data_IF_286676954926
#
_entry.id   IF_286676954926
#
_cell.length_a   1.000
_cell.length_b   1.000
_cell.length_c   1.000
_cell.angle_alpha   90.00
_cell.angle_beta   90.00
_cell.angle_gamma   90.00
#
_symmetry.space_group_name_H-M   'P 1'
#
loop_
_entity.id
_entity.type
_entity.pdbx_description
1 polymer ?
#
# COMPACT_ATOMS: atom_id res chain seq x y z
N UNK A 1 -51.88 38.79 7.97
CA UNK A 1 -50.83 37.79 8.09
C UNK A 1 -49.47 37.74 7.54
N UNK A 2 -48.53 38.14 7.37
CA UNK A 2 -47.23 37.92 7.31
C UNK A 2 -46.44 37.67 8.07
N UNK A 3 -45.53 36.40 8.06
CA UNK A 3 -44.73 36.14 8.75
C UNK A 3 -43.45 36.24 8.37
N UNK A 4 -42.53 37.08 8.99
CA UNK A 4 -41.08 37.21 9.45
C UNK A 4 -40.47 35.88 9.39
N UNK A 5 -39.74 35.29 8.21
CA UNK A 5 -39.02 34.02 8.53
C UNK A 5 -37.70 34.54 8.39
N UNK A 6 -36.83 34.75 10.23
CA UNK A 6 -35.56 34.94 9.93
C UNK A 6 -34.78 33.59 9.59
N UNK A 7 -34.30 33.79 8.81
CA UNK A 7 -32.98 32.18 8.24
C UNK A 7 -31.66 33.07 9.74
N UNK A 8 -31.62 32.22 10.22
CA UNK A 8 -30.40 31.90 10.95
C UNK A 8 -29.16 31.15 9.42
N UNK A 9 -28.44 31.94 9.22
CA UNK A 9 -27.16 31.48 8.50
C UNK A 9 -26.42 31.13 9.63
N UNK A 10 -26.06 29.38 9.89
CA UNK A 10 -25.03 28.51 10.49
C UNK A 10 -24.00 28.39 9.72
N UNK A 11 -23.10 29.65 10.39
CA UNK A 11 -21.76 29.02 9.63
C UNK A 11 -21.22 28.24 10.15
N UNK A 12 -21.28 26.57 9.28
CA UNK A 12 -19.81 25.93 9.75
C UNK A 12 -18.85 26.23 9.61
N UNK A 13 -17.99 26.60 11.14
CA UNK A 13 -16.67 27.01 11.23
C UNK A 13 -15.72 25.29 10.42
N UNK A 14 -15.32 25.21 9.86
CA UNK A 14 -14.80 24.29 9.27
C UNK A 14 -12.75 24.19 10.20
N UNK A 15 -13.46 23.17 11.14
CA UNK A 15 -12.36 22.73 12.24
C UNK A 15 -11.15 22.17 10.57
N UNK A 16 -10.65 22.44 9.91
CA UNK A 16 -9.10 21.85 9.62
C UNK A 16 -8.33 21.64 10.77
N UNK A 17 -8.35 19.56 11.70
CA UNK A 17 -7.80 19.32 12.09
C UNK A 17 -6.73 19.63 11.69
N UNK A 18 -5.37 20.41 11.43
CA UNK A 18 -4.49 20.14 11.10
C UNK A 18 -3.58 18.73 11.53
N UNK A 19 -3.49 18.12 10.25
CA UNK A 19 -2.81 16.83 9.76
C UNK A 19 -1.35 17.18 10.18
N UNK A 20 -1.18 16.58 11.43
CA UNK A 20 0.36 16.64 12.17
C UNK A 20 1.41 16.54 10.58
N UNK A 21 2.08 17.46 10.18
CA UNK A 21 3.37 17.38 9.51
C UNK A 21 4.42 16.22 9.74
N UNK A 22 4.66 15.43 9.06
CA UNK A 22 6.43 14.50 9.49
C UNK A 22 6.06 13.43 10.60
N UNK A 23 5.11 12.35 10.15
CA UNK A 23 5.68 11.23 10.60
C UNK A 23 6.80 10.52 9.80
N UNK A 24 8.03 10.64 10.34
CA UNK A 24 9.16 10.09 9.80
C UNK A 24 8.45 8.15 9.35
N UNK A 25 8.58 7.89 8.21
CA UNK A 25 8.32 6.64 7.60
C UNK A 25 9.78 5.71 8.10
N UNK A 26 10.96 6.19 8.19
CA UNK A 26 12.12 5.42 8.25
C UNK A 26 12.18 4.52 9.17
N UNK A 27 12.18 3.32 8.87
CA UNK A 27 12.58 2.22 10.10
C UNK A 27 14.38 2.09 10.31
N UNK A 28 14.32 2.25 11.70
CA UNK A 28 15.33 2.16 12.35
C UNK A 28 16.53 0.79 11.95
N UNK A 29 17.34 0.68 10.88
CA UNK A 29 17.94 -0.59 9.97
C UNK A 29 17.87 -0.26 8.70
N UNK A 30 17.44 0.60 8.06
CA UNK A 30 17.13 0.15 6.79
C UNK A 30 17.05 -0.92 5.49
N UNK A 31 16.23 -0.82 4.57
CA UNK A 31 15.84 -1.55 3.71
C UNK A 31 16.62 -3.12 2.91
N UNK A 32 18.15 -2.64 2.97
CA UNK A 32 19.01 -3.29 2.46
C UNK A 32 18.74 -4.76 3.25
N UNK A 33 18.65 -4.88 4.25
CA UNK A 33 18.60 -6.40 4.86
C UNK A 33 16.92 -7.42 4.73
N UNK A 34 16.56 -7.03 3.69
CA UNK A 34 15.41 -7.81 3.78
C UNK A 34 15.63 -8.52 2.17
N UNK A 35 16.18 -9.61 1.91
CA UNK A 35 15.69 -10.25 0.65
C UNK A 35 15.14 -11.11 -0.03
N UNK A 36 13.98 -10.23 -0.65
CA UNK A 36 12.93 -10.23 -0.85
C UNK A 36 12.80 -11.87 -1.97
N UNK A 37 14.31 -12.30 -2.32
CA UNK A 37 13.98 -13.12 -3.29
C UNK A 37 14.00 -14.53 -2.03
N UNK A 38 14.51 -14.34 -1.44
CA UNK A 38 14.81 -15.62 -0.48
C UNK A 38 13.31 -15.47 1.14
N UNK A 39 12.37 -15.15 0.56
CA UNK A 39 11.01 -15.11 1.22
C UNK A 39 9.76 -15.91 0.54
N UNK A 40 9.75 -16.32 1.55
CA UNK A 40 8.57 -17.65 1.14
C UNK A 40 7.04 -16.99 1.18
N UNK A 41 6.09 -16.96 0.57
CA UNK A 41 5.17 -16.73 0.40
C UNK A 41 3.76 -17.60 0.77
N UNK A 42 2.86 -16.70 1.53
CA UNK A 42 1.79 -18.19 1.85
C UNK A 42 1.09 -18.75 0.56
N UNK A 43 0.81 -19.60 0.36
CA UNK A 43 0.00 -20.76 -0.36
C UNK A 43 -1.44 -19.59 -0.78
N UNK A 44 -1.79 -19.52 -2.26
CA UNK A 44 -2.61 -18.63 -2.81
C UNK A 44 -2.52 -17.39 -2.79
N UNK A 45 -0.65 -16.35 -2.52
CA UNK A 45 -0.45 -15.43 -2.39
C UNK A 45 -0.50 -15.20 -3.92
N UNK A 46 -0.69 -14.57 -4.63
CA UNK A 46 -0.22 -14.10 -6.36
C UNK A 46 -0.43 -15.66 -7.22
N UNK A 47 -1.21 -16.65 -6.88
CA UNK A 47 -1.04 -18.11 -7.37
C UNK A 47 -2.35 -18.17 -8.54
N UNK A 48 -3.37 -17.13 -7.89
CA UNK A 48 -4.98 -16.91 -8.20
C UNK A 48 -5.29 -16.13 -9.75
N UNK A 49 -3.62 -15.73 -9.75
CA UNK A 49 -3.79 -14.01 -10.78
C UNK A 49 -4.26 -14.70 -12.38
N UNK A 50 -4.72 -14.17 -12.74
CA UNK A 50 -4.54 -13.74 -14.51
C UNK A 50 -3.40 -13.26 -14.89
N UNK A 51 -2.11 -13.82 -15.52
CA UNK A 51 -1.35 -13.72 -16.35
C UNK A 51 -1.31 -12.08 -16.22
N UNK A 52 -0.07 -11.68 -16.01
CA UNK A 52 -0.12 -10.38 -16.10
C UNK A 52 -0.15 -9.74 -17.88
N UNK A 53 -0.54 -8.59 -18.17
CA UNK A 53 -0.60 -8.26 -19.56
C UNK A 53 0.61 -7.87 -20.40
N UNK A 54 0.43 -8.91 -20.87
CA UNK A 54 1.80 -8.52 -21.68
C UNK A 54 2.73 -7.04 -21.74
N UNK A 55 3.90 -7.93 -21.32
CA UNK A 55 4.89 -6.08 -21.24
C UNK A 55 4.59 -5.63 -19.74
N UNK A 56 4.11 -6.31 -18.66
CA UNK A 56 3.69 -5.22 -17.39
C UNK A 56 4.42 -6.37 -16.37
N UNK A 57 5.89 -6.70 -16.26
CA UNK A 57 6.25 -7.13 -15.40
C UNK A 57 6.83 -9.06 -15.61
N UNK A 58 6.14 -9.29 -16.99
CA UNK A 58 6.59 -10.87 -17.13
C UNK A 58 7.84 -11.25 -17.52
N UNK A 59 8.97 -10.46 -17.79
CA UNK A 59 10.28 -10.34 -17.57
C UNK A 59 11.22 -9.39 -16.76
N UNK A 60 10.70 -8.94 -15.50
CA UNK A 60 11.45 -8.93 -14.85
C UNK A 60 12.83 -9.14 -14.96
N UNK A 61 14.20 -8.37 -14.67
CA UNK A 61 14.75 -9.31 -14.62
C UNK A 61 15.08 -8.72 -12.82
N UNK A 62 15.62 -9.49 -11.42
CA UNK A 62 16.29 -9.82 -10.94
C UNK A 62 16.69 -8.27 -10.54
N UNK A 63 16.56 -7.01 -9.79
CA UNK A 63 17.02 -5.93 -9.45
C UNK A 63 18.04 -6.03 -8.09
N UNK A 64 19.58 -6.20 -8.49
CA UNK A 64 19.77 -6.45 -6.94
C UNK A 64 19.88 -4.80 -6.80
N UNK A 65 19.94 -4.55 -5.66
CA UNK A 65 20.36 -2.74 -5.61
C UNK A 65 21.31 -2.50 -5.82
N UNK A 66 21.28 -1.57 -6.96
CA UNK A 66 22.41 -0.61 -7.29
C UNK A 66 22.93 0.23 -6.12
N UNK A 67 23.50 0.01 -5.91
CA UNK A 67 24.51 0.60 -4.54
C UNK A 67 24.61 1.91 -4.87
N UNK A 68 23.90 3.32 -4.14
CA UNK A 68 24.46 4.33 -3.42
C UNK A 68 25.75 4.09 -2.60
N UNK A 69 26.76 4.73 -3.25
CA UNK A 69 27.84 4.94 -2.42
C UNK A 69 27.79 5.10 -1.08
N UNK A 70 28.24 4.43 -0.19
CA UNK A 70 28.39 4.61 1.38
C UNK A 70 30.04 5.31 0.95
N UNK A 71 30.00 5.96 1.72
CA UNK A 71 31.60 6.62 2.29
C UNK A 71 32.44 5.92 2.66
N UNK A 72 33.90 6.11 2.43
CA UNK A 72 34.91 5.14 2.54
C UNK A 72 34.96 4.98 4.04
N UNK A 73 34.84 3.58 4.59
CA UNK A 73 35.04 3.04 5.96
C UNK A 73 36.33 2.10 5.60
N UNK A 74 37.38 2.57 6.23
CA UNK A 74 38.18 1.19 6.63
C UNK A 74 37.76 -0.37 6.53
N UNK A 75 38.64 -0.77 6.14
CA UNK A 75 38.68 -2.55 5.60
C UNK A 75 39.40 -2.61 7.03
N UNK A 76 37.53 -3.72 7.43
CA UNK A 76 37.52 -4.31 8.36
C UNK A 76 37.90 -6.07 8.09
N UNK A 77 39.06 -7.23 8.44
CA UNK A 77 39.20 -8.58 7.39
C UNK A 77 37.49 -9.32 7.48
N UNK A 78 37.78 -9.58 6.21
CA UNK A 78 36.48 -10.49 5.91
C UNK A 78 36.42 -11.96 6.51
N UNK A 79 35.98 -11.83 7.30
CA UNK A 79 35.18 -13.61 7.56
C UNK A 79 34.28 -13.66 6.81
N UNK A 80 33.75 -15.31 6.23
CA UNK A 80 33.00 -15.94 5.55
C UNK A 80 31.70 -14.67 5.62
N UNK A 81 30.95 -14.27 4.58
CA UNK A 81 29.17 -13.43 4.83
C UNK A 81 28.56 -14.40 6.08
N UNK A 82 28.53 -13.44 7.65
CA UNK A 82 27.65 -14.44 8.30
C UNK A 82 25.94 -13.28 7.72
N UNK A 83 25.26 -14.15 7.19
CA UNK A 83 24.13 -13.83 6.85
C UNK A 83 23.32 -13.07 8.46
N UNK A 84 23.45 -11.91 8.11
CA UNK A 84 23.11 -10.58 9.27
C UNK A 84 21.96 -10.36 8.89
N UNK A 85 20.88 -11.46 9.49
CA UNK A 85 19.38 -11.43 9.98
C UNK A 85 18.80 -10.16 9.58
N UNK A 86 17.61 -9.24 9.05
CA UNK A 86 17.21 -8.47 9.36
C UNK A 86 16.91 -7.65 10.83
N UNK A 87 17.46 -6.36 11.11
CA UNK A 87 16.82 -6.42 12.50
C UNK A 87 15.16 -6.17 13.08
N UNK A 88 14.52 -6.25 11.62
CA UNK A 88 12.96 -6.54 11.37
C UNK A 88 12.64 -8.03 11.40
N UNK A 89 12.15 -8.59 12.69
CA UNK A 89 11.45 -9.93 12.55
C UNK A 89 10.49 -9.75 12.01
N UNK A 90 9.98 -10.22 10.67
CA UNK A 90 8.40 -10.51 10.11
C UNK A 90 8.04 -11.54 10.60
N UNK A 91 6.51 -11.36 10.43
CA UNK A 91 5.76 -12.77 11.41
C UNK A 91 4.88 -13.13 10.21
N UNK A 92 4.80 -12.78 9.01
CA UNK A 92 4.39 -12.69 7.08
C UNK A 92 4.67 -12.08 6.14
N UNK A 93 4.21 -12.61 5.20
CA UNK A 93 5.15 -12.20 3.93
C UNK A 93 4.02 -12.50 2.86
N UNK A 94 3.65 -10.89 1.88
CA UNK A 94 2.37 -11.40 1.13
C UNK A 94 2.90 -10.23 -0.17
N UNK A 95 3.18 -11.52 -1.57
CA UNK A 95 3.21 -11.17 -3.06
C UNK A 95 1.51 -10.39 -3.74
N UNK A 96 1.14 -9.34 -3.57
CA UNK A 96 -0.24 -8.96 -4.62
C UNK A 96 -0.02 -8.92 -5.62
N UNK A 97 -0.50 -9.02 -6.96
CA UNK A 97 -0.17 -8.75 -8.10
C UNK A 97 -1.95 -7.89 -8.20
N UNK A 98 -2.02 -6.60 -8.45
CA UNK A 98 -3.09 -5.91 -8.94
C UNK A 98 -2.63 -5.73 -10.30
N UNK A 99 -4.37 -5.83 -10.58
CA UNK A 99 -4.70 -5.84 -12.28
C UNK A 99 -5.62 -4.97 -12.43
N UNK A 100 -6.03 -4.81 -13.43
CA UNK A 100 -7.16 -3.74 -13.91
C UNK A 100 -8.51 -4.42 -13.72
N UNK A 101 -8.58 -5.37 -13.82
CA UNK A 101 -9.95 -6.25 -14.05
C UNK A 101 -10.41 -7.04 -12.85
N UNK A 102 -9.81 -6.66 -11.38
CA UNK A 102 -10.00 -6.91 -10.16
C UNK A 102 -10.23 -5.78 -9.32
N UNK A 103 -10.82 -4.87 -10.18
CA UNK A 103 -11.27 -3.37 -9.79
C UNK A 103 -12.85 -3.23 -9.90
N UNK A 104 -13.59 -3.37 -8.62
CA UNK A 104 -15.05 -2.61 -8.42
C UNK A 104 -14.87 -1.56 -7.77
N UNK A 105 -16.14 -1.58 -8.15
CA UNK A 105 -17.57 -0.14 -6.74
C UNK A 105 -18.31 -0.79 -6.24
N UNK A 106 -18.25 -1.13 -4.97
CA UNK A 106 -18.87 -1.74 -3.80
C UNK A 106 -18.63 -3.47 -4.81
N UNK A 107 -19.95 -4.19 -5.43
CA UNK A 107 -19.75 -5.18 -6.22
C UNK A 107 -19.57 -5.42 -7.64
N UNK A 108 -19.91 -3.80 -8.01
CA UNK A 108 -20.02 -4.18 -9.64
C UNK A 108 -18.59 -4.09 -9.94
N UNK A 109 -17.60 -4.73 -11.38
CA UNK A 109 -17.01 -5.07 -11.15
C UNK A 109 -16.67 -3.59 -12.48
N UNK A 110 -16.16 -2.59 -12.58
CA UNK A 110 -15.53 -1.39 -13.38
C UNK A 110 -14.63 -1.51 -14.58
N UNK A 111 -13.78 -2.47 -13.60
CA UNK A 111 -12.37 -2.81 -14.44
C UNK A 111 -11.69 -0.99 -14.32
N UNK A 112 -10.35 -1.46 -14.23
CA UNK A 112 -9.56 -0.13 -13.77
C UNK A 112 -8.57 0.41 -15.35
N UNK A 113 -7.09 0.77 -14.85
CA UNK A 113 -6.61 1.37 -16.03
C UNK A 113 -6.37 0.11 -16.64
N UNK A 114 -6.83 0.29 -18.15
CA UNK A 114 -6.54 -0.83 -19.05
C UNK A 114 -4.50 -0.90 -19.25
N UNK A 115 -4.20 -2.08 -19.37
CA UNK A 115 -3.24 -2.41 -19.01
C UNK A 115 -1.54 -1.91 -18.28
N UNK A 116 -2.74 -1.39 -17.27
CA UNK A 116 -1.33 -0.85 -15.93
C UNK A 116 -1.66 -2.60 -15.25
N UNK A 117 -0.62 -2.43 -13.81
CA UNK A 117 -0.24 -3.88 -13.04
C UNK A 117 0.41 -3.28 -11.81
N UNK A 118 0.02 -3.25 -10.88
CA UNK A 118 0.85 -3.14 -9.62
C UNK A 118 1.27 -4.89 -8.64
N UNK A 119 2.44 -4.17 -8.22
CA UNK A 119 3.06 -5.45 -7.83
C UNK A 119 3.37 -4.82 -6.26
N UNK A 120 2.62 -5.33 -4.86
CA UNK A 120 2.73 -5.23 -3.69
C UNK A 120 3.65 -6.24 -2.80
N UNK A 121 5.02 -6.03 -2.66
CA UNK A 121 5.31 -7.06 -1.92
C UNK A 121 5.29 -6.14 -0.41
N UNK A 122 5.10 -6.76 0.52
CA UNK A 122 4.30 -6.59 1.39
C UNK A 122 5.04 -7.77 2.66
N UNK A 123 5.64 -6.98 3.75
CA UNK A 123 6.38 -7.59 5.11
C UNK A 123 5.31 -7.19 6.09
N UNK A 124 5.00 -8.53 7.30
CA UNK A 124 4.09 -7.73 8.49
C UNK A 124 4.72 -7.96 9.90
N UNK A 125 4.84 -7.38 10.84
CA UNK A 125 5.26 -8.04 11.71
C UNK A 125 4.27 -7.15 12.92
N UNK A 126 3.08 -8.22 12.95
CA UNK A 126 2.40 -8.21 14.19
C UNK A 126 2.30 -7.99 15.76
N UNK A 127 3.93 -8.71 16.12
CA UNK A 127 4.05 -8.44 17.19
C UNK A 127 4.29 -7.05 17.48
N UNK A 128 4.64 -5.77 16.39
CA UNK A 128 5.20 -4.43 16.83
C UNK A 128 3.71 -3.37 15.81
N UNK A 129 2.77 -3.92 15.41
CA UNK A 129 2.03 -3.51 14.53
C UNK A 129 2.55 -2.86 13.41
N UNK A 130 3.60 -3.60 12.73
CA UNK A 130 4.23 -3.18 11.36
C UNK A 130 4.11 -3.14 10.00
N UNK A 131 4.08 -2.83 9.19
CA UNK A 131 3.88 -3.22 7.78
C UNK A 131 5.14 -2.29 6.52
N UNK A 132 5.90 -3.38 6.23
CA UNK A 132 6.76 -2.72 5.43
C UNK A 132 7.02 -3.35 3.86
N UNK A 133 6.75 -2.49 3.05
CA UNK A 133 6.12 -2.51 1.78
C UNK A 133 7.30 -2.04 0.43
N UNK A 134 6.91 -2.66 -0.55
CA UNK A 134 8.22 -2.53 -2.06
C UNK A 134 6.80 -2.23 -3.12
N UNK A 135 5.96 -1.12 -3.02
CA UNK A 135 4.98 -1.45 -4.10
C UNK A 135 5.53 -0.67 -5.51
N UNK A 136 5.60 -1.41 -6.42
CA UNK A 136 5.78 -1.27 -7.97
C UNK A 136 4.66 -0.90 -8.40
N UNK A 137 4.38 -0.18 -9.48
CA UNK A 137 3.60 0.23 -10.63
C UNK A 137 3.93 0.26 -11.88
N UNK A 138 3.18 -0.27 -12.78
CA UNK A 138 3.78 -0.37 -14.29
C UNK A 138 2.50 0.09 -15.13
N UNK A 139 2.35 0.90 -15.73
CA UNK A 139 1.80 1.79 -17.00
C UNK A 139 0.92 2.72 -16.50
N UNK A 140 0.78 2.55 -15.48
CA UNK A 140 0.36 4.06 -14.42
C UNK A 140 0.12 5.21 -15.09
N UNK A 141 -1.21 5.96 -15.25
CA UNK A 141 -1.70 6.92 -15.98
C UNK A 141 -2.14 7.66 -15.31
N UNK A 142 -1.87 9.52 -15.39
CA UNK A 142 -2.78 10.57 -14.75
C UNK A 142 -2.51 10.41 -13.23
N UNK A 143 -2.67 11.24 -12.64
CA UNK A 143 -2.62 11.62 -11.33
C UNK A 143 -3.30 10.63 -9.70
N UNK A 144 -2.80 10.83 -8.94
CA UNK A 144 -3.04 10.55 -7.78
C UNK A 144 -3.90 10.74 -7.21
N UNK A 145 -5.11 10.28 -7.10
CA UNK A 145 -6.48 10.58 -6.56
C UNK A 145 -7.45 9.76 -5.54
N UNK A 146 -7.93 10.75 -4.43
CA UNK A 146 -8.21 9.59 -3.43
C UNK A 146 -9.41 10.35 -2.60
N UNK A 147 -9.99 10.06 -1.58
CA UNK A 147 -11.05 10.74 -0.74
C UNK A 147 -9.99 10.58 0.59
N UNK A 148 -9.26 9.44 0.45
CA UNK A 148 -8.52 8.96 1.80
C UNK A 148 -6.55 10.08 1.31
N UNK A 149 -5.99 9.84 2.49
CA UNK A 149 -4.84 10.83 2.91
C UNK A 149 -3.93 10.67 1.32
N UNK A 150 -3.84 9.20 0.68
CA UNK A 150 -3.27 9.20 -0.02
C UNK A 150 -3.99 8.11 -0.95
N UNK A 151 -3.46 8.00 -2.44
CA UNK A 151 -4.24 7.12 -3.36
C UNK A 151 -4.07 5.74 -3.16
N UNK A 152 -2.96 5.07 -2.24
CA UNK A 152 -2.64 3.49 -2.45
C UNK A 152 -2.51 2.57 -1.21
N UNK A 153 -3.78 1.64 -0.97
CA UNK A 153 -4.02 1.35 0.31
C UNK A 153 -4.10 0.05 0.29
N UNK A 154 -3.81 -0.69 1.95
CA UNK A 154 -4.60 -2.17 2.10
C UNK A 154 -6.13 -1.83 2.35
N UNK A 155 -6.93 -2.39 1.80
CA UNK A 155 -8.55 -2.66 2.52
C UNK A 155 -8.96 -3.31 2.94
N UNK A 156 -9.99 -3.75 3.68
CA UNK A 156 -10.68 -4.58 4.82
C UNK A 156 -12.01 -5.09 4.00
N UNK A 157 -12.09 -5.87 2.84
CA UNK A 157 -12.87 -6.62 2.18
C UNK A 157 -12.72 -7.98 1.63
N UNK A 158 -13.81 -8.92 1.21
CA UNK A 158 -13.55 -10.04 0.47
C UNK A 158 -13.40 -10.08 -0.94
N UNK A 159 -12.99 -10.93 -1.88
CA UNK A 159 -12.82 -10.77 -3.30
C UNK A 159 -13.99 -10.47 -3.87
N UNK A 160 -13.71 -9.43 -4.34
CA UNK A 160 -14.79 -8.54 -5.58
C UNK A 160 -16.02 -7.47 -4.45
N UNK A 161 -15.36 -7.62 -3.38
CA UNK A 161 -16.37 -6.63 -2.89
C UNK A 161 -15.83 -5.34 -2.35
N UNK A 162 -16.24 -4.03 -2.29
CA UNK A 162 -15.46 -2.61 -1.74
C UNK A 162 -15.69 -3.25 -0.11
N UNK A 163 -14.44 -2.44 0.40
CA UNK A 163 -14.70 -2.11 1.65
C UNK A 163 -13.79 -0.88 2.22
N UNK A 164 -13.54 -0.27 3.71
CA UNK A 164 -12.80 1.01 3.99
C UNK A 164 -11.65 0.31 3.93
N UNK A 165 -10.72 1.80 3.62
CA UNK A 165 -9.21 1.58 3.42
C UNK A 165 -9.22 1.27 4.92
N UNK A 166 -7.82 0.51 5.65
CA UNK A 166 -7.32 0.05 7.12
C UNK A 166 -6.17 0.77 6.95
N UNK A 167 -5.17 0.78 5.64
CA UNK A 167 -3.66 1.30 5.49
C UNK A 167 -3.76 2.24 4.35
N UNK A 168 -3.11 3.23 4.51
CA UNK A 168 -2.91 3.99 3.31
C UNK A 168 -1.57 4.15 3.30
N UNK A 169 -0.25 4.17 2.30
CA UNK A 169 1.04 4.29 1.92
C UNK A 169 1.42 5.61 1.07
N UNK A 170 2.42 6.09 1.34
CA UNK A 170 2.90 7.10 0.47
C UNK A 170 2.47 6.25 -1.18
N UNK A 171 2.07 7.62 -1.89
CA UNK A 171 2.03 7.44 -3.48
C UNK A 171 3.39 6.75 -3.90
N UNK A 172 3.24 5.16 -5.08
CA UNK A 172 4.60 5.27 -5.92
C UNK A 172 5.03 6.52 -6.72
N UNK A 173 6.33 6.93 -6.75
CA UNK A 173 6.89 8.01 -7.08
C UNK A 173 7.66 7.54 -8.67
N UNK A 174 7.39 7.73 -9.78
CA UNK A 174 7.52 8.24 -11.34
C UNK A 174 9.45 7.69 -10.92
N UNK A 175 10.08 6.64 -11.44
CA UNK A 175 11.38 6.63 -11.38
C UNK A 175 12.23 6.77 -12.77
N UNK A 176 11.08 7.65 -13.66
CA UNK A 176 11.36 7.75 -15.02
C UNK A 176 11.69 6.96 -16.43
N UNK A 177 11.77 5.72 -15.96
CA UNK A 177 11.49 4.66 -16.67
C UNK A 177 10.21 3.54 -16.78
N UNK A 178 8.99 4.09 -17.00
CA UNK A 178 7.63 4.07 -16.85
C UNK A 178 7.42 3.13 -15.37
N UNK A 179 8.32 3.22 -14.67
CA UNK A 179 8.01 2.29 -13.07
C UNK A 179 7.45 3.76 -12.28
N UNK A 180 6.70 3.22 -11.39
CA UNK A 180 6.28 4.24 -10.52
C UNK A 180 6.54 3.06 -9.14
N UNK A 181 7.34 3.69 -8.50
CA UNK A 181 7.63 2.71 -6.52
C UNK A 181 7.38 3.79 -5.28
N UNK A 182 7.06 2.89 -3.95
CA UNK A 182 6.92 3.40 -3.14
C UNK A 182 7.71 2.09 -2.29
N UNK A 183 8.29 2.71 -1.40
CA UNK A 183 9.26 1.42 -0.43
C UNK A 183 9.59 2.75 0.97
N UNK A 184 9.01 1.94 2.23
CA UNK A 184 8.44 2.62 3.30
C UNK A 184 7.91 1.42 4.50
N UNK A 185 8.22 1.62 5.44
CA UNK A 185 7.65 0.97 6.77
C UNK A 185 6.64 1.69 7.06
N UNK A 186 5.77 1.14 8.05
CA UNK A 186 4.82 2.03 8.63
C UNK A 186 4.48 1.42 9.84
N UNK A 187 4.18 1.60 11.04
CA UNK A 187 3.79 1.59 12.44
C UNK A 187 2.18 1.86 12.47
N UNK A 188 1.93 0.93 13.38
CA UNK A 188 0.67 1.96 13.76
C UNK A 188 0.48 2.35 14.96
N UNK A 189 -0.52 3.63 15.64
CA UNK A 189 -1.40 3.73 14.83
C UNK A 189 -1.54 3.57 13.46
N UNK A 190 -2.88 3.31 12.58
CA UNK A 190 -2.66 3.24 11.40
C UNK A 190 -3.67 4.87 11.22
N UNK A 191 -3.97 5.23 9.43
CA UNK A 191 -4.84 6.22 9.56
C UNK A 191 -4.71 6.55 8.16
N UNK A 192 -6.08 6.56 7.88
CA UNK A 192 -6.50 7.23 6.10
C UNK A 192 -6.83 8.16 5.90
N UNK A 193 -7.50 8.89 7.08
CA UNK A 193 -8.15 10.18 6.77
C UNK A 193 -9.62 10.25 6.06
N UNK A 194 -9.79 9.00 6.27
CA UNK A 194 -11.34 8.62 6.15
C UNK A 194 -12.28 8.69 7.34
N UNK A 195 -13.14 8.86 7.46
CA UNK A 195 -14.43 8.80 8.72
C UNK A 195 -14.73 6.65 8.48
N UNK A 196 -14.71 6.19 9.59
CA UNK A 196 -14.96 4.93 9.65
C UNK A 196 -16.68 5.21 9.68
N UNK A 197 -16.95 3.76 10.22
CA UNK A 197 -19.04 3.62 10.65
C UNK A 197 -19.10 4.34 11.42
N UNK A 198 -18.36 4.26 12.49
CA UNK A 198 -18.46 4.97 14.25
C UNK A 198 -17.70 6.00 14.07
N UNK A 199 -17.42 6.99 13.03
CA UNK A 199 -17.22 8.42 12.66
C UNK A 199 -15.97 8.32 12.90
N UNK A 200 -15.01 7.26 13.76
CA UNK A 200 -13.81 8.02 13.61
C UNK A 200 -12.27 7.54 12.87
N UNK A 201 -11.08 7.59 12.51
CA UNK A 201 -10.57 7.59 11.20
C UNK A 201 -11.01 5.71 10.87
N UNK A 202 -10.89 5.43 9.75
CA UNK A 202 -11.09 3.93 9.36
C UNK A 202 -9.89 3.20 9.71
N UNK A 203 -8.63 3.60 9.34
CA UNK A 203 -7.27 2.99 10.43
C UNK A 203 -7.74 2.98 11.71
N UNK A 204 -8.31 3.54 12.42
CA UNK A 204 -8.54 3.68 14.00
C UNK A 204 -8.42 2.00 14.50
N UNK A 205 -7.82 1.59 15.57
CA UNK A 205 -7.73 0.17 16.25
C UNK A 205 -7.14 -1.18 14.83
N UNK A 206 -7.10 -0.90 13.68
CA UNK A 206 -6.52 -1.31 12.67
C UNK A 206 -5.12 -2.12 13.28
N UNK A 207 -5.11 -3.42 13.24
CA UNK A 207 -3.74 -4.27 13.70
C UNK A 207 -3.61 -5.19 12.74
N UNK A 208 -2.08 -5.17 11.71
CA UNK A 208 -1.93 -5.91 11.04
C UNK A 208 -2.13 -7.69 11.17
N UNK A 209 -1.94 -8.07 12.62
CA UNK A 209 -2.28 -9.22 12.89
C UNK A 209 -3.28 -9.80 12.45
N UNK A 210 -4.92 -9.21 12.23
CA UNK A 210 -6.14 -9.39 11.27
C UNK A 210 -5.96 -9.81 9.84
N UNK A 211 -4.57 -9.16 8.92
CA UNK A 211 -4.51 -9.39 7.62
C UNK A 211 -3.84 -10.95 8.16
N UNK A 212 -2.99 -11.46 8.91
CA UNK A 212 -2.56 -12.66 8.98
C UNK A 212 -3.21 -13.62 9.45
N UNK A 213 -4.60 -13.03 10.24
CA UNK A 213 -5.62 -14.11 10.43
C UNK A 213 -6.49 -14.52 9.47
N UNK A 214 -6.60 -13.34 8.97
CA UNK A 214 -7.62 -13.58 7.61
C UNK A 214 -6.61 -13.07 6.22
N UNK A 215 -6.59 -13.36 5.26
CA UNK A 215 -5.49 -12.88 4.21
C UNK A 215 -6.92 -12.70 3.01
N UNK A 216 -7.64 -13.42 2.53
CA UNK A 216 -8.82 -12.96 1.98
C UNK A 216 -9.43 -12.11 2.06
N UNK A 217 -9.67 -11.78 3.30
CA UNK A 217 -10.71 -10.51 3.66
C UNK A 217 -9.53 -9.16 3.51
N UNK A 218 -8.70 -9.24 2.65
CA UNK A 218 -8.07 -7.77 2.65
C UNK A 218 -7.58 -8.17 0.90
N UNK A 219 -7.47 -6.68 0.44
CA UNK A 219 -6.56 -6.24 -0.72
C UNK A 219 -5.90 -5.09 -0.71
N UNK A 220 -5.28 -4.77 -1.87
CA UNK A 220 -3.79 -3.82 -1.84
C UNK A 220 -4.56 -3.40 -3.63
N UNK A 221 -4.47 -1.48 -3.20
CA UNK A 221 -5.01 -1.45 -4.55
C UNK A 221 -4.49 0.11 -4.29
N UNK A 222 -4.76 1.12 -6.12
CA UNK A 222 -4.11 2.64 -6.53
C UNK A 222 -5.03 3.26 -6.81
N UNK A 223 -5.44 4.55 -6.62
CA UNK A 223 -6.51 4.81 -7.19
C UNK A 223 -5.87 5.57 -8.44
N UNK A 224 -6.19 6.44 -9.65
CA UNK A 224 -5.93 7.75 -10.72
C UNK A 224 -7.30 8.41 -10.81
N UNK A 225 -6.51 9.34 -11.57
CA UNK A 225 -8.04 10.41 -11.97
C UNK A 225 -8.27 9.30 -13.62
N UNK A 226 -7.61 9.29 -14.05
CA UNK A 226 -7.92 7.81 -14.52
C UNK A 226 -8.90 7.18 -14.57
N UNK A 227 -9.26 6.29 -13.28
CA UNK A 227 -9.56 5.46 -12.88
C UNK A 227 -9.65 5.55 -11.62
N UNK A 228 -11.09 6.05 -11.16
CA UNK A 228 -11.31 6.82 -9.58
C UNK A 228 -12.06 5.66 -9.22
N UNK A 229 -12.18 4.82 -9.46
CA UNK A 229 -12.77 3.25 -8.58
C UNK A 229 -11.48 2.51 -8.00
N UNK A 230 -10.18 2.58 -8.95
CA UNK A 230 -9.38 1.68 -9.10
C UNK A 230 -8.40 1.87 -9.75
N UNK A 231 -7.32 2.29 -9.93
CA UNK A 231 -6.29 2.20 -11.21
C UNK A 231 -6.05 0.56 -11.04
N UNK A 232 -5.35 -0.26 -10.19
CA UNK A 232 -5.56 -1.65 -10.17
C UNK A 232 -5.71 -1.81 -8.97
N UNK A 233 -6.37 -3.38 -8.97
CA UNK A 233 -6.52 -4.22 -7.66
C UNK A 233 -5.82 -5.42 -7.35
N UNK A 234 -5.91 -5.54 -6.44
CA UNK A 234 -5.62 -8.04 -6.31
C UNK A 234 -5.60 -7.90 -4.31
N UNK A 235 -6.05 -9.22 -4.40
CA UNK A 235 -6.47 -9.52 -2.88
C UNK A 235 -5.28 -10.20 -2.75
N UNK A 236 -5.07 -10.52 -0.77
CA UNK A 236 -3.85 -11.21 -0.78
C UNK A 236 -3.97 -12.33 -0.33
N UNK A 237 -5.03 -12.62 -0.59
CA UNK A 237 -4.88 -14.42 -1.02
C UNK A 237 -6.18 -14.67 -1.75
#
# INVERSE_FOLDING_TARGET
MKFLATTAVASLAAVAAAIPADIDYTPKGGWGSIDWTKVAYPKGTGENLPKYPPGTGENLPYYPPTGGAAAPVAPVPVGNPVSVGSPFTFTSYYEVKATPEQVVNGTTPTGGLKGASGLYKLAFNSAENVVCYNISLYNFQGDYVSPASTATHIHEAARGASGPPRIAFPNPVDLGNGVRRSIGCIQGPFRTGLPGTDGQDSGTGFQVSSIEKNPAGFFADVHSTAAVPGAVRGQLA
#
